data_IF_536787352096
#
_entry.id   IF_536787352096
#
_cell.length_a   1.000
_cell.length_b   1.000
_cell.length_c   1.000
_cell.angle_alpha   90.00
_cell.angle_beta   90.00
_cell.angle_gamma   90.00
#
_symmetry.space_group_name_H-M   'P 1'
#
loop_
_entity.id
_entity.type
_entity.pdbx_description
1 polymer ?
#
# COMPACT_ATOMS: atom_id res chain seq x y z
N UNK A 1 27.99 -28.67 24.53
CA UNK A 1 27.46 -28.19 25.39
C UNK A 1 26.15 -27.50 24.87
N UNK A 2 25.00 -27.74 25.38
CA UNK A 2 23.91 -27.93 24.86
C UNK A 2 22.91 -26.92 23.59
N UNK A 3 22.89 -27.75 22.33
CA UNK A 3 21.39 -26.82 22.01
C UNK A 3 20.33 -27.30 22.62
N UNK A 4 19.76 -26.17 22.84
CA UNK A 4 18.39 -26.36 23.96
C UNK A 4 17.32 -25.58 23.44
N UNK A 5 16.25 -26.40 22.84
CA UNK A 5 14.82 -26.64 23.22
C UNK A 5 14.38 -25.67 22.32
N UNK A 6 13.13 -26.42 21.53
CA UNK A 6 11.98 -25.67 20.72
C UNK A 6 11.39 -24.93 21.39
N UNK A 7 11.11 -23.53 20.88
CA UNK A 7 10.26 -22.86 21.40
C UNK A 7 8.58 -23.41 21.06
N UNK A 8 7.86 -23.81 20.65
CA UNK A 8 6.64 -24.94 20.55
C UNK A 8 5.53 -24.18 20.90
N UNK A 9 5.31 -23.04 21.64
CA UNK A 9 4.44 -21.91 22.31
C UNK A 9 4.48 -20.84 21.78
N UNK A 10 4.85 -20.55 20.54
CA UNK A 10 5.18 -19.07 19.95
C UNK A 10 3.38 -18.87 19.55
N UNK A 11 2.54 -17.88 20.11
CA UNK A 11 1.23 -17.44 20.02
C UNK A 11 1.22 -16.47 18.78
N UNK A 12 1.02 -16.79 17.81
CA UNK A 12 1.60 -15.46 16.71
C UNK A 12 0.30 -13.93 16.64
N UNK A 13 0.20 -13.27 17.84
CA UNK A 13 -0.91 -11.95 18.03
C UNK A 13 -0.25 -11.04 17.10
N UNK A 14 -1.04 -11.12 15.22
CA UNK A 14 -1.24 -10.47 14.33
C UNK A 14 -2.08 -9.16 14.98
N UNK A 15 -1.38 -8.26 15.35
CA UNK A 15 -1.89 -7.16 15.52
C UNK A 15 -2.07 -6.28 14.42
N UNK A 16 -3.00 -5.76 13.78
CA UNK A 16 -3.62 -4.78 12.67
C UNK A 16 -3.80 -3.45 13.23
N UNK A 17 -2.64 -2.55 13.76
CA UNK A 17 -2.65 -1.54 14.40
C UNK A 17 -2.22 -0.50 13.84
N UNK A 18 -3.04 0.81 13.62
CA UNK A 18 -2.57 2.11 12.72
C UNK A 18 -1.19 2.75 13.67
N UNK A 19 -0.38 3.04 12.29
CA UNK A 19 0.99 4.15 12.47
C UNK A 19 1.69 5.02 13.57
N UNK A 20 3.17 4.68 13.48
CA UNK A 20 3.98 4.38 14.38
C UNK A 20 4.27 3.13 15.36
N UNK A 21 4.50 2.44 13.89
CA UNK A 21 4.69 0.90 14.26
C UNK A 21 6.16 0.46 14.69
N UNK A 22 7.56 1.29 14.20
CA UNK A 22 8.71 1.16 15.14
C UNK A 22 8.56 1.62 16.29
N UNK A 23 8.25 2.57 16.72
CA UNK A 23 7.74 2.83 18.05
C UNK A 23 7.33 1.85 19.04
N UNK A 24 6.79 0.79 18.40
CA UNK A 24 6.42 -0.05 19.26
C UNK A 24 6.76 -1.08 19.31
N UNK A 25 8.11 -1.23 18.48
CA UNK A 25 9.43 -2.20 18.65
C UNK A 25 9.87 -1.58 19.49
N UNK A 26 10.57 -0.39 19.47
CA UNK A 26 11.43 0.31 20.16
C UNK A 26 11.05 0.57 21.64
N UNK A 27 9.53 0.21 21.98
CA UNK A 27 8.99 0.20 23.25
C UNK A 27 9.07 -1.34 23.97
N UNK A 28 9.42 -2.13 23.07
CA UNK A 28 9.80 -3.68 23.13
C UNK A 28 7.93 -4.65 23.33
N UNK A 29 7.39 -3.81 22.57
CA UNK A 29 5.99 -4.08 22.75
C UNK A 29 5.45 -4.83 21.39
N UNK A 30 6.30 -4.97 20.44
CA UNK A 30 6.59 -6.15 19.16
C UNK A 30 8.00 -6.27 18.43
N UNK A 31 8.08 -7.76 18.15
CA UNK A 31 9.30 -8.18 17.90
C UNK A 31 9.68 -7.29 16.50
N UNK A 32 8.79 -7.54 15.30
CA UNK A 32 8.59 -7.34 13.98
C UNK A 32 7.21 -6.89 13.59
N UNK A 33 7.61 -5.79 12.53
CA UNK A 33 6.47 -4.74 11.91
C UNK A 33 6.90 -5.53 10.43
N UNK A 34 5.79 -5.36 10.03
CA UNK A 34 5.59 -5.22 8.26
C UNK A 34 5.25 -3.83 7.84
N UNK A 35 6.35 -2.86 7.35
CA UNK A 35 6.10 -1.55 6.42
C UNK A 35 6.59 -1.81 4.86
N UNK A 36 5.17 -0.80 4.39
CA UNK A 36 5.19 -0.25 2.88
C UNK A 36 6.97 0.61 3.23
N UNK A 37 7.19 0.67 1.55
CA UNK A 37 8.05 1.74 1.98
C UNK A 37 9.61 1.63 2.20
N UNK A 38 10.12 2.76 2.50
CA UNK A 38 11.19 2.89 3.29
C UNK A 38 11.65 3.67 4.54
N UNK A 39 11.36 2.65 5.44
CA UNK A 39 11.36 3.27 6.97
C UNK A 39 12.51 3.47 7.17
N UNK A 40 13.50 5.00 7.61
CA UNK A 40 14.19 5.79 8.09
C UNK A 40 14.25 5.32 9.23
N UNK A 41 14.13 4.53 10.29
CA UNK A 41 14.03 4.62 11.26
C UNK A 41 15.59 4.29 11.96
N UNK A 42 15.89 5.12 13.07
CA UNK A 42 16.92 5.09 14.34
C UNK A 42 16.45 3.85 15.02
N UNK A 43 17.36 3.04 15.62
CA UNK A 43 17.71 2.28 16.38
C UNK A 43 16.85 0.79 16.47
N UNK A 44 16.56 0.44 14.83
CA UNK A 44 15.90 -0.36 14.53
C UNK A 44 16.55 -1.42 13.28
N UNK A 45 16.78 -2.27 13.49
CA UNK A 45 17.27 -3.37 12.15
C UNK A 45 15.85 -3.16 10.99
N UNK A 46 16.73 -2.88 10.01
CA UNK A 46 15.54 -2.99 8.84
C UNK A 46 15.89 -3.73 7.60
N UNK A 47 15.49 -4.80 6.86
CA UNK A 47 15.55 -5.95 6.26
C UNK A 47 14.25 -5.39 4.95
N UNK A 48 14.86 -5.57 3.87
CA UNK A 48 13.86 -5.41 2.50
C UNK A 48 13.10 -7.19 2.38
N UNK A 49 12.15 -7.32 2.60
CA UNK A 49 11.51 -8.35 2.42
C UNK A 49 11.09 -9.45 1.15
N UNK A 50 10.76 -7.94 0.09
CA UNK A 50 10.20 -8.00 -1.00
C UNK A 50 10.17 -6.40 -1.84
N UNK A 51 9.47 -6.70 -3.21
CA UNK A 51 9.43 -5.56 -4.05
C UNK A 51 7.70 -5.73 -4.40
N UNK A 52 6.62 -4.84 -3.93
CA UNK A 52 5.45 -5.55 -4.29
C UNK A 52 5.13 -4.40 -5.99
N UNK A 53 4.60 -5.27 -6.69
CA UNK A 53 4.25 -4.42 -7.89
C UNK A 53 2.68 -3.62 -7.46
N UNK A 54 2.69 -2.64 -8.21
CA UNK A 54 1.34 -1.37 -8.21
C UNK A 54 0.71 -1.60 -9.58
N UNK A 55 -0.45 -2.17 -9.74
CA UNK A 55 -1.71 -2.61 -10.66
C UNK A 55 -2.64 -1.47 -10.51
N UNK A 56 -3.21 -0.67 -11.54
CA UNK A 56 -4.78 0.23 -12.01
C UNK A 56 -5.44 -0.79 -12.46
N UNK A 57 -6.59 -0.77 -11.30
CA UNK A 57 -8.04 -1.64 -11.99
C UNK A 57 -8.56 -0.55 -12.27
N UNK A 58 -9.20 -0.83 -13.83
CA UNK A 58 -10.06 -0.09 -14.84
C UNK A 58 -11.37 -0.91 -15.17
N UNK A 59 -12.51 -0.22 -15.54
CA UNK A 59 -13.21 -0.64 -15.74
C UNK A 59 -13.34 -1.11 -17.19
N UNK A 60 -13.88 -2.31 -18.06
CA UNK A 60 -13.87 -3.01 -19.06
C UNK A 60 -13.70 -2.48 -20.30
N UNK A 61 -14.58 -1.21 -20.25
CA UNK A 61 -14.75 -0.16 -21.45
C UNK A 61 -14.12 0.84 -21.02
N UNK A 62 -12.71 0.34 -20.36
CA UNK A 62 -11.94 2.04 -20.12
C UNK A 62 -10.97 2.00 -21.50
N UNK A 63 -10.72 3.02 -21.88
CA UNK A 63 -9.61 3.39 -23.05
C UNK A 63 -8.36 2.63 -23.03
N UNK A 64 -7.70 2.49 -21.61
CA UNK A 64 -6.47 1.86 -21.27
C UNK A 64 -6.50 0.61 -21.28
N UNK A 65 -7.70 -0.12 -21.09
CA UNK A 65 -7.65 -1.30 -21.20
C UNK A 65 -7.20 -1.96 -22.91
N UNK A 66 -6.96 -1.64 -23.58
CA UNK A 66 -6.80 -1.61 -25.25
C UNK A 66 -5.12 -1.92 -24.99
N UNK A 67 -4.42 -1.33 -24.10
CA UNK A 67 -2.84 -1.23 -24.31
C UNK A 67 -2.73 -2.33 -23.38
N UNK A 68 -1.19 -2.80 -23.53
CA UNK A 68 -0.68 -4.15 -23.21
C UNK A 68 0.12 -3.67 -22.14
N UNK A 69 0.39 -2.48 -22.10
CA UNK A 69 1.30 -1.73 -20.66
C UNK A 69 1.34 -0.53 -20.64
N UNK A 70 0.44 -0.15 -19.20
CA UNK A 70 0.13 1.23 -18.94
C UNK A 70 1.28 1.75 -18.09
N UNK A 71 2.11 3.43 -18.77
CA UNK A 71 3.01 3.87 -18.19
C UNK A 71 2.10 4.91 -17.39
N UNK A 72 2.69 5.55 -16.05
CA UNK A 72 2.86 6.80 -15.49
C UNK A 72 1.89 7.77 -16.50
N UNK A 73 2.49 7.89 -17.58
CA UNK A 73 2.02 9.24 -18.53
C UNK A 73 0.84 9.38 -19.27
N UNK A 74 0.34 7.93 -19.24
CA UNK A 74 -1.11 7.26 -19.46
C UNK A 74 -2.18 8.05 -18.32
N UNK A 75 -1.35 7.82 -17.11
CA UNK A 75 -2.52 7.68 -16.05
C UNK A 75 -2.53 9.00 -15.50
N UNK A 76 -1.30 10.03 -16.17
CA UNK A 76 -1.62 11.53 -15.87
C UNK A 76 -2.89 12.38 -15.52
N UNK A 77 -4.08 11.92 -16.55
CA UNK A 77 -5.30 12.73 -16.55
C UNK A 77 -6.10 11.74 -15.96
N UNK A 78 -6.18 10.87 -14.63
CA UNK A 78 -6.74 9.90 -14.38
C UNK A 78 -7.93 10.05 -13.43
N UNK A 79 -8.57 9.93 -12.91
CA UNK A 79 -9.27 10.25 -11.73
C UNK A 79 -9.26 8.98 -10.79
N UNK A 80 -8.49 8.84 -9.73
CA UNK A 80 -8.21 7.66 -8.99
C UNK A 80 -9.26 7.43 -7.36
N UNK A 81 -9.35 6.56 -7.51
CA UNK A 81 -10.43 5.79 -6.16
C UNK A 81 -9.71 5.44 -5.44
N UNK A 82 -9.34 5.52 -4.10
CA UNK A 82 -8.95 4.50 -3.08
C UNK A 82 -9.32 4.71 -1.80
N UNK A 83 -9.34 3.40 -0.72
CA UNK A 83 -9.66 3.25 -0.19
C UNK A 83 -8.91 4.01 1.16
N UNK A 84 -9.68 4.85 2.32
CA UNK A 84 -9.24 5.22 3.37
C UNK A 84 -8.50 4.65 4.55
N UNK A 85 -7.76 3.89 4.28
CA UNK A 85 -7.21 2.82 4.76
C UNK A 85 -6.00 2.95 4.97
N UNK A 86 -5.06 2.44 6.12
CA UNK A 86 -3.34 2.79 6.75
C UNK A 86 -2.72 2.79 5.03
N UNK A 87 -3.28 1.37 4.16
CA UNK A 87 -2.19 0.83 3.08
C UNK A 87 -2.82 2.10 1.76
N UNK A 88 -4.32 2.22 2.36
CA UNK A 88 -4.60 3.38 0.91
C UNK A 88 -3.85 4.80 1.18
N UNK A 89 -3.81 5.25 2.17
CA UNK A 89 -2.31 6.29 2.27
C UNK A 89 -1.74 6.24 1.67
N UNK A 90 -0.74 5.40 1.62
CA UNK A 90 0.49 4.62 1.54
C UNK A 90 0.31 4.36 -0.05
N UNK A 91 -0.21 4.00 -0.52
CA UNK A 91 -0.82 4.46 -2.30
C UNK A 91 -1.05 5.27 -2.56
N UNK A 92 -1.61 6.30 -2.13
CA UNK A 92 -1.97 7.39 -2.08
C UNK A 92 -0.40 8.24 -2.34
N UNK A 93 -0.06 8.42 -1.71
CA UNK A 93 0.80 9.28 -1.50
C UNK A 93 2.52 8.62 -2.47
N UNK A 94 2.24 7.51 -2.94
CA UNK A 94 3.22 6.60 -3.96
C UNK A 94 2.56 7.02 -5.12
N UNK A 95 1.24 7.09 -5.58
CA UNK A 95 0.86 7.66 -6.87
C UNK A 95 0.92 9.13 -7.00
N UNK A 96 0.80 10.00 -5.81
CA UNK A 96 0.87 11.22 -6.36
C UNK A 96 2.44 11.84 -6.00
N UNK A 97 3.82 11.19 -5.76
CA UNK A 97 4.84 11.22 -5.90
C UNK A 97 5.16 10.83 -7.58
N UNK A 98 4.71 9.85 -8.01
CA UNK A 98 5.11 9.04 -8.97
C UNK A 98 4.56 10.19 -10.23
N UNK A 99 3.18 10.99 -10.27
CA UNK A 99 3.04 11.09 -11.16
C UNK A 99 3.08 13.01 -10.94
N UNK A 100 3.79 13.25 -9.92
CA UNK A 100 4.40 15.01 -9.83
C UNK A 100 5.49 15.32 -10.84
N UNK A 101 6.23 13.62 -11.41
CA UNK A 101 7.01 14.35 -12.52
C UNK A 101 6.05 14.76 -13.78
N UNK A 102 5.12 14.82 -13.89
CA UNK A 102 4.11 15.27 -15.14
C UNK A 102 3.83 16.08 -14.76
N UNK A 103 4.22 16.91 -14.12
CA UNK A 103 3.43 18.40 -13.41
C UNK A 103 2.23 18.65 -13.28
N UNK A 104 1.56 17.62 -13.10
CA UNK A 104 -0.14 17.35 -12.85
C UNK A 104 -0.36 16.96 -11.37
N UNK A 105 -1.35 17.64 -11.18
CA UNK A 105 -2.00 17.42 -9.53
C UNK A 105 -2.72 16.17 -10.24
N UNK A 106 -3.03 15.06 -9.81
CA UNK A 106 -3.65 13.83 -10.05
C UNK A 106 -4.66 13.90 -9.15
N UNK A 107 -5.75 13.92 -9.85
CA UNK A 107 -7.12 13.85 -8.94
C UNK A 107 -7.28 12.11 -8.14
N UNK A 108 -7.07 12.11 -7.03
CA UNK A 108 -7.33 11.17 -5.99
C UNK A 108 -8.39 11.31 -4.94
N UNK A 109 -9.12 10.64 -4.83
CA UNK A 109 -10.15 10.58 -3.95
C UNK A 109 -10.07 9.58 -3.04
N UNK A 110 -10.75 9.91 -1.63
CA UNK A 110 -10.17 8.45 -0.63
C UNK A 110 -11.61 8.11 -0.23
N UNK A 111 -12.16 7.33 -0.23
CA UNK A 111 -13.68 6.46 0.03
C UNK A 111 -13.12 5.58 1.09
N UNK A 112 -14.33 5.61 2.21
CA UNK A 112 -14.41 4.70 3.31
C UNK A 112 -14.50 3.51 2.83
N UNK A 113 -14.40 3.05 2.10
CA UNK A 113 -15.01 1.33 1.49
C UNK A 113 -13.70 0.53 1.50
N UNK A 114 -14.19 -0.94 2.06
CA UNK A 114 -12.90 -1.59 1.97
C UNK A 114 -12.43 -2.40 -0.06
N UNK A 115 -11.69 -3.11 0.15
CA UNK A 115 -11.01 -2.84 -1.25
C UNK A 115 -11.95 -3.73 -2.10
N UNK A 116 -12.83 -4.73 -1.74
CA UNK A 116 -13.89 -5.24 -2.20
C UNK A 116 -14.71 -4.23 -3.21
N UNK A 117 -15.49 -4.05 -1.95
CA UNK A 117 -16.37 -2.14 -2.12
C UNK A 117 -15.78 -1.38 -3.40
N UNK A 118 -14.57 -1.12 -3.53
CA UNK A 118 -13.50 -0.48 -4.35
C UNK A 118 -13.51 -0.95 -5.64
N UNK A 119 -13.42 -2.14 -5.66
CA UNK A 119 -13.84 -2.35 -7.31
C UNK A 119 -14.91 -2.31 -7.96
N UNK A 120 -16.22 -2.57 -6.81
CA UNK A 120 -17.27 -2.14 -7.23
C UNK A 120 -17.53 -0.83 -7.97
N UNK A 121 -17.05 0.21 -7.58
CA UNK A 121 -17.06 1.46 -7.87
C UNK A 121 -16.55 1.77 -8.79
N UNK A 122 -15.09 0.90 -9.27
CA UNK A 122 -14.42 1.01 -10.98
C UNK A 122 -14.94 0.58 -12.01
N UNK A 123 -16.24 -0.52 -11.41
CA UNK A 123 -16.99 -1.00 -12.64
C UNK A 123 -18.21 -0.03 -13.08
N UNK A 124 -18.53 0.59 -12.02
CA UNK A 124 -19.42 2.04 -11.97
C UNK A 124 -18.70 2.86 -12.72
N UNK A 125 -17.80 3.40 -13.36
CA UNK A 125 -16.92 4.40 -13.83
C UNK A 125 -16.66 5.35 -12.72
N UNK A 126 -17.18 5.08 -11.73
CA UNK A 126 -16.19 6.31 -10.68
C UNK A 126 -14.95 6.97 -10.14
N UNK A 127 -13.83 6.28 -11.18
CA UNK A 127 -12.63 6.20 -11.32
C UNK A 127 -11.87 5.09 -11.18
N UNK A 128 -10.65 4.91 -11.83
CA UNK A 128 -9.59 4.16 -11.90
C UNK A 128 -9.27 4.36 -9.96
N UNK A 129 -8.53 2.53 -9.44
CA UNK A 129 -8.52 2.72 -8.30
C UNK A 129 -6.66 1.53 -8.32
#
# INVERSE_FOLDING_TARGET
MLFGQASRDRRQHCRRTAQRKSGAVRAEQLDIVFVMGQPSERDCDVARLWSERVFVVLPDTHALCGKDAINWDDLKSEHFILTRSEIGVVVRDYVIRRLAAFHQRPDVRQSPVARDTLIHLVGLEQGSA
#
